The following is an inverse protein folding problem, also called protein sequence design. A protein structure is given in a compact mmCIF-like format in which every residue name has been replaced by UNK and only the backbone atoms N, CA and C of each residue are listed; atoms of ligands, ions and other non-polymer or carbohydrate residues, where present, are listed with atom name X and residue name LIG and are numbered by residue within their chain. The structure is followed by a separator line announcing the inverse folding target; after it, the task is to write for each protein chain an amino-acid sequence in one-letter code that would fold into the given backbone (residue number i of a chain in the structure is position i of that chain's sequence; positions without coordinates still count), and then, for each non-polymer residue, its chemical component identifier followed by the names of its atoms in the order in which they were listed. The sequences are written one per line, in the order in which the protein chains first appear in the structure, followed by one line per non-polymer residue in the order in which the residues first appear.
data_IF_589061806357
#
_entry.id   IF_589061806357
#
_cell.length_a   1.000
_cell.length_b   1.000
_cell.length_c   1.000
_cell.angle_alpha   90.00
_cell.angle_beta   90.00
_cell.angle_gamma   90.00
#
_symmetry.space_group_name_H-M   'P 1'
#
loop_
_entity.id
_entity.type
_entity.pdbx_description
1 polymer ?
#
# COMPACT_ATOMS: atom_id res chain seq x y z
N UNK A 1 -3.73 -10.52 10.44
CA UNK A 1 -3.48 -11.19 9.41
C UNK A 1 -2.34 -13.20 10.00
N UNK A 2 -2.92 -13.65 9.13
CA UNK A 2 -2.24 -14.95 9.71
C UNK A 2 -1.06 -14.73 9.09
N UNK A 3 0.04 -15.32 10.01
CA UNK A 3 1.31 -15.51 9.42
C UNK A 3 1.42 -16.37 8.07
N UNK A 4 2.21 -16.22 7.34
CA UNK A 4 2.89 -16.83 6.32
C UNK A 4 3.66 -18.01 7.36
N UNK A 5 3.08 -19.61 5.72
CA UNK A 5 3.98 -20.85 5.88
C UNK A 5 5.67 -20.38 5.47
N UNK A 6 5.66 -19.89 4.90
CA UNK A 6 6.60 -19.82 4.27
C UNK A 6 7.81 -18.33 4.55
N UNK A 7 9.22 -18.52 5.35
CA UNK A 7 9.71 -17.28 5.59
C UNK A 7 10.22 -16.42 3.63
N UNK A 8 10.31 -15.26 3.56
CA UNK A 8 10.79 -14.55 2.67
C UNK A 8 11.73 -15.04 2.30
N UNK A 9 12.69 -15.47 3.17
CA UNK A 9 14.06 -15.93 2.52
C UNK A 9 13.90 -17.32 1.61
N UNK A 10 12.54 -18.07 1.95
CA UNK A 10 12.18 -19.33 1.35
C UNK A 10 11.74 -19.23 -0.04
N UNK A 11 10.68 -17.90 -0.02
CA UNK A 11 10.29 -17.50 -1.02
C UNK A 11 11.21 -16.88 -1.98
N UNK A 12 11.68 -16.04 -1.89
CA UNK A 12 12.71 -15.78 -2.91
C UNK A 12 14.05 -16.72 -3.56
N UNK A 13 14.08 -17.36 -2.31
CA UNK A 13 14.85 -18.71 -3.20
C UNK A 13 14.19 -19.93 -4.01
N UNK A 14 12.60 -19.90 -3.84
CA UNK A 14 12.16 -20.72 -4.39
C UNK A 14 11.85 -19.81 -6.23
N UNK A 15 11.81 -18.37 -6.05
CA UNK A 15 11.40 -17.54 -7.38
C UNK A 15 12.86 -17.82 -7.96
N UNK A 16 14.00 -17.46 -7.66
CA UNK A 16 15.26 -18.02 -7.99
C UNK A 16 15.72 -19.24 -8.43
N UNK A 17 15.15 -20.21 -8.26
CA UNK A 17 15.01 -21.30 -8.44
C UNK A 17 14.31 -21.54 -10.01
N UNK A 18 13.28 -21.05 -10.03
CA UNK A 18 12.27 -20.85 -11.13
C UNK A 18 13.10 -19.87 -12.35
N UNK A 19 13.68 -18.71 -11.59
CA UNK A 19 14.22 -18.07 -13.04
C UNK A 19 15.62 -18.64 -13.13
N UNK A 20 16.06 -19.24 -12.67
CA UNK A 20 17.30 -20.17 -13.13
C UNK A 20 16.66 -21.80 -13.88
N UNK A 21 15.69 -21.59 -14.48
CA UNK A 21 15.26 -23.30 -15.38
C UNK A 21 14.27 -23.60 -15.13
N UNK A 22 14.18 -23.70 -13.60
CA UNK A 22 13.56 -25.22 -13.17
C UNK A 22 11.93 -25.00 -13.61
N UNK A 23 10.86 -26.01 -13.95
CA UNK A 23 9.90 -25.67 -14.37
C UNK A 23 8.89 -25.74 -12.90
N UNK A 24 8.06 -24.69 -13.16
CA UNK A 24 7.08 -24.46 -11.80
C UNK A 24 5.97 -25.52 -11.20
N UNK A 25 5.91 -26.67 -12.00
CA UNK A 25 5.54 -28.03 -11.55
C UNK A 25 6.56 -29.22 -10.83
N UNK A 26 7.33 -28.82 -11.12
CA UNK A 26 8.70 -29.72 -10.22
C UNK A 26 8.93 -28.86 -8.99
N UNK A 27 9.04 -27.71 -9.05
CA UNK A 27 9.09 -26.92 -8.13
C UNK A 27 8.40 -26.42 -7.02
N UNK A 28 6.42 -26.95 -7.56
CA UNK A 28 5.41 -27.17 -7.03
C UNK A 28 5.54 -28.25 -6.10
N UNK A 29 6.15 -29.29 -6.14
CA UNK A 29 6.38 -30.89 -5.98
C UNK A 29 7.13 -30.73 -4.81
N UNK A 30 8.38 -30.22 -5.30
CA UNK A 30 9.61 -29.85 -4.33
C UNK A 30 9.34 -29.25 -2.87
N UNK A 31 8.42 -28.16 -3.54
CA UNK A 31 8.24 -27.38 -1.58
C UNK A 31 6.69 -27.57 -1.03
N UNK A 32 6.22 -28.39 -1.59
CA UNK A 32 4.79 -28.86 -1.24
C UNK A 32 3.98 -27.45 -1.41
N UNK A 33 3.61 -26.86 -2.11
CA UNK A 33 3.18 -26.09 -2.71
C UNK A 33 2.81 -26.13 -4.01
N UNK A 34 1.20 -25.34 -3.94
CA UNK A 34 0.37 -25.57 -4.89
C UNK A 34 1.07 -24.45 -6.18
N UNK A 35 0.37 -24.27 -7.37
CA UNK A 35 1.22 -23.40 -8.47
C UNK A 35 -0.13 -22.22 -8.19
N UNK A 36 -1.22 -22.08 -8.09
CA UNK A 36 -1.40 -21.41 -7.62
C UNK A 36 -0.99 -20.52 -6.68
N UNK A 37 0.20 -20.81 -5.18
CA UNK A 37 0.21 -20.27 -4.21
C UNK A 37 1.72 -19.38 -4.78
N UNK A 38 2.31 -20.30 -5.81
CA UNK A 38 3.36 -20.04 -6.25
C UNK A 38 3.49 -18.78 -7.05
N UNK A 39 2.01 -18.65 -7.43
CA UNK A 39 2.12 -17.28 -8.51
C UNK A 39 1.43 -16.08 -7.50
N UNK A 40 0.86 -15.97 -6.34
CA UNK A 40 0.78 -15.19 -5.61
C UNK A 40 2.13 -15.07 -4.89
N UNK A 41 2.89 -15.72 -4.33
CA UNK A 41 4.12 -15.65 -3.67
C UNK A 41 5.22 -14.60 -4.82
N UNK A 42 5.09 -14.89 -5.96
CA UNK A 42 5.99 -14.18 -7.72
C UNK A 42 5.51 -13.18 -7.45
N UNK A 43 3.85 -12.68 -7.49
CA UNK A 43 3.03 -11.43 -7.30
C UNK A 43 3.65 -10.25 -6.54
N UNK A 44 4.03 -10.82 -5.20
CA UNK A 44 4.42 -10.24 -3.76
C UNK A 44 6.09 -9.80 -3.81
N UNK A 45 6.61 -11.05 -4.03
CA UNK A 45 8.27 -11.03 -3.93
C UNK A 45 8.79 -11.26 -4.96
N UNK A 46 8.18 -11.19 -6.23
CA UNK A 46 8.67 -10.87 -7.21
C UNK A 46 9.22 -9.82 -8.57
N UNK A 47 10.70 -10.03 -8.63
CA UNK A 47 11.32 -9.29 -8.82
C UNK A 47 12.34 -8.59 -7.32
N UNK A 48 11.87 -8.86 -6.26
CA UNK A 48 12.53 -8.48 -4.87
C UNK A 48 13.75 -9.15 -4.51
N UNK A 49 14.95 -8.79 -4.34
CA UNK A 49 16.22 -9.80 -3.72
C UNK A 49 16.18 -9.46 -2.42
N UNK A 50 16.91 -10.84 -1.83
CA UNK A 50 17.25 -11.27 -0.50
C UNK A 50 17.41 -10.20 -0.14
N UNK A 51 18.24 -9.10 -0.06
CA UNK A 51 19.07 -7.78 0.66
C UNK A 51 17.54 -6.62 0.35
N UNK A 52 17.00 -6.23 -0.17
CA UNK A 52 16.17 -5.78 -0.37
C UNK A 52 14.36 -6.12 0.79
N UNK A 53 14.51 -7.29 0.70
CA UNK A 53 13.80 -7.74 1.48
C UNK A 53 13.80 -7.52 3.13
N UNK A 54 14.93 -8.34 3.09
CA UNK A 54 15.75 -8.01 4.46
C UNK A 54 15.72 -6.18 4.86
N UNK A 55 16.20 -5.71 4.13
CA UNK A 55 15.98 -3.86 4.16
C UNK A 55 14.96 -3.64 4.61
N UNK A 56 14.01 -3.88 3.91
CA UNK A 56 12.40 -3.62 3.84
C UNK A 56 12.01 -4.19 4.81
N UNK A 57 11.81 -5.40 5.90
CA UNK A 57 11.61 -5.61 7.07
C UNK A 57 12.66 -4.59 8.31
N UNK A 58 13.37 -4.59 8.25
CA UNK A 58 14.83 -3.91 9.40
C UNK A 58 13.63 -2.10 9.06
N UNK A 59 13.25 -1.59 7.81
CA UNK A 59 12.78 -0.41 8.17
C UNK A 59 11.41 -0.14 8.56
N UNK A 60 10.74 -1.01 8.29
CA UNK A 60 9.07 -1.83 8.69
C UNK A 60 9.27 -1.30 10.31
N UNK A 61 10.47 -2.08 10.75
CA UNK A 61 10.73 -2.54 12.22
C UNK A 61 10.52 -1.08 12.85
N UNK A 62 11.99 -0.80 12.08
CA UNK A 62 12.70 0.89 12.33
C UNK A 62 10.94 1.78 12.84
N UNK A 63 10.19 1.89 11.65
CA UNK A 63 9.43 2.80 11.76
C UNK A 63 8.30 2.13 12.52
N UNK A 64 8.13 1.34 12.94
CA UNK A 64 7.14 1.16 13.76
C UNK A 64 7.70 1.33 15.11
N UNK A 65 9.02 1.26 15.77
CA UNK A 65 9.69 2.08 17.08
C UNK A 65 9.51 3.11 17.03
N UNK A 66 9.49 4.19 15.73
CA UNK A 66 10.01 5.11 15.82
C UNK A 66 8.55 6.09 16.26
N UNK A 67 7.27 5.26 16.00
CA UNK A 67 6.03 5.35 16.07
C UNK A 67 5.48 5.26 17.11
N UNK A 68 5.98 4.26 17.84
CA UNK A 68 5.84 4.05 19.19
C UNK A 68 6.61 5.19 20.45
N UNK A 69 7.25 5.90 19.90
CA UNK A 69 8.27 6.61 20.35
C UNK A 69 7.96 7.98 20.54
N UNK A 70 7.35 8.24 19.49
CA UNK A 70 6.60 9.69 19.03
C UNK A 70 5.27 9.71 19.82
N UNK A 71 4.64 8.63 19.89
CA UNK A 71 3.28 8.33 20.54
C UNK A 71 3.58 8.75 21.94
N UNK A 72 4.44 8.41 22.54
CA UNK A 72 5.43 8.13 23.93
C UNK A 72 5.45 9.57 23.97
N UNK A 73 5.92 10.08 23.35
CA UNK A 73 6.70 11.04 23.77
C UNK A 73 5.10 12.52 23.59
N UNK A 74 4.61 11.90 22.83
CA UNK A 74 3.52 13.40 22.50
C UNK A 74 2.70 12.96 23.90
N UNK A 75 2.56 11.66 24.58
CA UNK A 75 1.43 11.64 25.42
C UNK A 75 2.41 12.07 26.56
N UNK A 76 3.55 12.11 27.16
CA UNK A 76 4.42 12.88 28.07
C UNK A 76 4.20 14.24 28.45
N UNK A 77 4.42 14.37 26.96
CA UNK A 77 4.02 15.68 26.52
C UNK A 77 2.68 16.64 27.01
N UNK A 78 1.71 15.87 27.02
CA UNK A 78 0.20 16.52 26.94
C UNK A 78 0.48 15.91 28.58
N UNK A 79 0.95 14.81 29.29
CA UNK A 79 0.92 14.83 30.77
C UNK A 79 1.84 16.47 31.36
N UNK A 80 2.98 16.45 30.62
CA UNK A 80 3.40 17.54 31.46
C UNK A 80 2.93 18.85 31.22
N UNK A 81 2.04 19.15 30.32
CA UNK A 81 1.09 20.13 30.21
C UNK A 81 0.12 20.24 30.89
N UNK A 82 -0.61 19.39 31.72
CA UNK A 82 -2.12 18.76 32.12
C UNK A 82 -1.34 18.77 33.41
N UNK A 83 -0.33 18.49 33.95
CA UNK A 83 0.00 18.65 35.38
C UNK A 83 0.99 20.14 35.67
N UNK A 84 1.60 20.79 34.83
CA UNK A 84 2.40 21.64 34.98
C UNK A 84 1.47 22.91 34.04
N UNK A 85 0.23 23.05 34.32
CA UNK A 85 -0.67 24.34 33.48
C UNK A 85 -0.12 24.81 32.51
N UNK A 86 -0.46 25.28 31.13
CA UNK A 86 -0.60 26.05 30.25
C UNK A 86 0.93 26.82 30.47
N UNK A 87 2.19 27.26 30.16
CA UNK A 87 3.28 27.85 30.26
C UNK A 87 2.82 28.90 29.71
N UNK A 88 1.90 29.13 28.89
CA UNK A 88 1.37 30.65 28.24
C UNK A 88 0.48 31.60 29.19
N UNK A 89 0.49 31.20 30.59
CA UNK A 89 -0.22 31.53 31.54
C UNK A 89 1.18 32.10 32.31
N UNK A 90 2.42 31.74 31.99
CA UNK A 90 3.54 32.67 33.07
C UNK A 90 3.80 34.06 32.34
N UNK A 91 3.61 34.86 33.22
CA UNK A 91 3.99 36.33 33.30
C UNK A 91 4.12 37.36 32.03
N UNK A 92 3.99 38.37 31.71
CA UNK A 92 4.23 39.59 30.86
C UNK A 92 6.01 39.92 31.38
N UNK A 93 6.79 39.95 31.87
CA UNK A 93 7.93 39.65 32.47
C UNK A 93 9.84 39.70 31.51
N UNK A 94 9.84 41.10 31.20
CA UNK A 94 11.38 41.17 30.73
C UNK A 94 12.45 40.17 30.02
N UNK A 95 12.68 40.16 29.08
CA UNK A 95 14.43 39.87 28.57
C UNK A 95 15.18 38.80 28.07
N UNK A 96 15.45 38.48 27.01
CA UNK A 96 16.12 37.41 26.56
C UNK A 96 16.56 37.32 25.43
N UNK A 97 17.25 38.89 24.64
CA UNK A 97 17.94 38.96 23.47
C UNK A 97 17.83 37.54 22.55
N UNK A 98 17.70 37.10 21.46
CA UNK A 98 18.25 36.33 20.52
C UNK A 98 18.10 36.74 18.91
N UNK A 99 19.35 37.23 18.36
CA UNK A 99 19.65 37.56 17.31
C UNK A 99 19.27 36.86 16.35
N UNK A 100 18.41 37.83 15.55
CA UNK A 100 17.89 37.67 14.30
C UNK A 100 19.22 37.84 13.40
N UNK A 101 18.97 36.15 13.00
CA UNK A 101 20.27 36.14 11.75
C UNK A 101 19.25 34.40 11.21
N UNK A 102 18.71 34.57 9.79
CA UNK A 102 18.69 33.31 9.02
C UNK A 102 16.19 33.45 9.89
N UNK A 103 16.17 34.72 8.84
CA UNK A 103 14.71 33.99 7.64
C UNK A 103 15.03 33.49 6.83
N UNK A 104 14.61 32.25 7.33
CA UNK A 104 14.05 31.39 6.19
C UNK A 104 12.79 32.29 5.72
N UNK A 105 12.82 32.71 4.18
CA UNK A 105 11.53 33.47 4.15
C UNK A 105 10.24 31.80 3.85
N UNK A 106 9.07 32.34 4.29
CA UNK A 106 7.68 31.41 3.82
C UNK A 106 7.77 31.36 2.52
N UNK A 107 7.85 30.56 1.80
CA UNK A 107 8.01 30.06 0.55
C UNK A 107 6.30 29.38 0.74
N UNK A 108 5.44 30.33 0.26
CA UNK A 108 4.04 30.49 0.11
C UNK A 108 3.42 29.72 -1.37
N UNK A 109 3.92 28.60 -1.14
CA UNK A 109 3.78 27.54 -2.46
C UNK A 109 2.53 27.18 -2.60
N UNK A 110 1.25 27.75 -2.80
CA UNK A 110 0.29 27.66 -2.65
C UNK A 110 0.30 26.30 -3.74
N UNK A 111 -0.48 25.20 -2.68
CA UNK A 111 -1.14 24.03 -3.65
C UNK A 111 -2.51 23.90 -4.12
N UNK A 112 -2.10 24.82 -5.41
CA UNK A 112 -2.99 24.50 -6.66
C UNK A 112 -2.28 23.27 -7.34
N UNK A 113 -2.31 22.23 -7.32
CA UNK A 113 -1.95 21.33 -8.09
C UNK A 113 -2.95 21.54 -9.41
N UNK A 114 -2.34 21.21 -10.51
CA UNK A 114 -3.11 21.73 -11.69
C UNK A 114 -3.65 20.12 -11.69
N UNK A 115 -5.25 20.43 -11.70
CA UNK A 115 -6.23 19.71 -11.86
C UNK A 115 -6.34 19.17 -12.96
N UNK A 116 -5.71 17.43 -13.28
CA UNK A 116 -5.79 16.73 -14.16
C UNK A 116 -7.60 16.75 -14.63
N UNK A 117 -7.67 17.76 -15.79
CA UNK A 117 -9.04 17.23 -16.33
C UNK A 117 -8.71 16.15 -17.20
N UNK A 118 -9.67 15.44 -16.35
CA UNK A 118 -9.90 13.64 -17.22
C UNK A 118 -10.01 14.41 -18.65
N UNK A 119 -9.59 13.49 -19.59
CA UNK A 119 -9.49 13.66 -21.27
C UNK A 119 -11.44 13.53 -20.90
N UNK A 120 -12.36 13.85 -21.67
CA UNK A 120 -13.97 13.34 -21.70
C UNK A 120 -13.60 12.56 -22.87
N UNK A 121 -13.49 11.35 -22.82
CA UNK A 121 -13.69 9.88 -23.61
C UNK A 121 -14.95 10.37 -24.71
N UNK A 122 -14.85 10.01 -25.85
CA UNK A 122 -15.75 9.72 -26.81
C UNK A 122 -16.81 8.97 -25.84
N UNK A 123 -18.25 9.51 -26.16
CA UNK A 123 -19.69 9.19 -25.60
C UNK A 123 -19.72 7.85 -26.31
N UNK A 124 -19.61 6.85 -25.79
CA UNK A 124 -19.98 5.27 -26.18
C UNK A 124 -21.28 5.45 -26.26
N UNK A 125 -21.81 5.83 -27.66
CA UNK A 125 -23.12 5.88 -27.91
C UNK A 125 -23.51 4.55 -27.99
N UNK A 126 -23.74 3.84 -26.49
CA UNK A 126 -24.71 2.23 -27.03
C UNK A 126 -25.60 2.47 -28.24
N UNK A 127 -25.66 1.48 -29.24
CA UNK A 127 -26.80 1.11 -29.77
C UNK A 127 -27.83 0.33 -29.31
N UNK A 128 -28.95 1.45 -29.29
CA UNK A 128 -30.19 0.47 -28.81
C UNK A 128 -30.41 -0.61 -29.64
N UNK A 129 -30.74 -1.39 -28.78
CA UNK A 129 -30.41 -3.12 -29.36
C UNK A 129 -31.72 -3.09 -30.08
N UNK A 130 -31.57 -3.10 -30.96
CA UNK A 130 -32.62 -3.37 -32.22
C UNK A 130 -33.39 -5.41 -31.38
N UNK A 131 -34.19 -5.20 -31.18
CA UNK A 131 -35.04 -6.48 -30.86
C UNK A 131 -34.59 -7.94 -31.28
N UNK A 132 -34.50 -9.18 -30.17
CA UNK A 132 -34.09 -10.08 -29.85
C UNK A 132 -34.68 -11.00 -31.11
N UNK A 133 -33.56 -11.78 -31.89
CA UNK A 133 -34.72 -12.58 -32.72
C UNK A 133 -35.66 -14.08 -32.02
N UNK A 134 -36.45 -13.96 -32.53
CA UNK A 134 -37.43 -15.00 -32.36
C UNK A 134 -37.13 -16.44 -31.27
N UNK A 135 -37.23 -17.09 -30.16
CA UNK A 135 -36.89 -17.95 -29.56
C UNK A 135 -38.28 -18.92 -29.98
N UNK A 136 -38.28 -19.94 -30.34
CA UNK A 136 -38.83 -21.37 -30.24
C UNK A 136 -40.35 -21.52 -30.08
N UNK A 137 -41.04 -21.57 -31.21
CA UNK A 137 -41.80 -22.16 -31.32
C UNK A 137 -41.49 -23.77 -31.80
N UNK A 138 -41.29 -24.84 -30.69
CA UNK A 138 -41.66 -26.02 -30.98
C UNK A 138 -42.93 -27.04 -30.15
N UNK A 139 -43.90 -26.80 -31.12
CA UNK A 139 -45.60 -26.95 -30.69
C UNK A 139 -45.41 -28.33 -31.56
N UNK A 140 -45.49 -29.56 -29.99
CA UNK A 140 -45.82 -30.99 -30.91
C UNK A 140 -47.03 -30.92 -31.08
N UNK A 141 -47.34 -31.94 -31.99
CA UNK A 141 -48.49 -33.10 -31.95
C UNK A 141 -49.00 -33.19 -33.51
N UNK A 142 -48.99 -34.21 -33.86
CA UNK A 142 -49.77 -35.04 -35.25
C UNK A 142 -51.27 -34.93 -35.14
N UNK A 143 -52.08 -35.59 -35.70
CA UNK A 143 -52.17 -36.39 -36.80
C UNK A 143 -52.58 -36.62 -37.65
N UNK A 144 -52.67 -37.41 -38.88
CA UNK A 144 -53.54 -38.42 -39.83
C UNK A 144 -52.95 -39.43 -40.54
#
# INVERSE_FOLDING_TARGET
MRKSRFTEAQVIGMLKEQEAGLPTSELCRKHWLSPATFYKLKAKDGGMDLSDAKRLKQLEDENAKLKRQVAEAMFDNVVRKDFMGDPSLQTAGSSGSYSATHAVPARSSSLTGPERRRPAGPARSYPLASTPPSVRGLATNGPT
#
